data_IF_166677622284
#
_entry.id   IF_166677622284
#
_cell.length_a   1.000
_cell.length_b   1.000
_cell.length_c   1.000
_cell.angle_alpha   90.00
_cell.angle_beta   90.00
_cell.angle_gamma   90.00
#
_symmetry.space_group_name_H-M   'P 1'
#
loop_
_entity.id
_entity.type
_entity.pdbx_description
1 polymer ?
#
# COMPACT_ATOMS: atom_id res chain seq x y z
N UNK A 1 -20.84 12.65 6.36
CA UNK A 1 -19.58 12.70 7.26
C UNK A 1 -18.91 11.42 8.01
N UNK A 2 -19.79 10.60 7.57
CA UNK A 2 -19.89 8.82 7.80
C UNK A 2 -19.19 8.41 6.37
N UNK A 3 -19.87 8.66 5.00
CA UNK A 3 -19.34 8.19 3.61
C UNK A 3 -18.03 8.82 3.21
N UNK A 4 -17.26 10.13 3.99
CA UNK A 4 -16.52 10.61 3.78
C UNK A 4 -15.40 9.65 3.97
N UNK A 5 -15.78 9.42 5.28
CA UNK A 5 -14.51 8.53 6.68
C UNK A 5 -14.56 7.14 5.99
N UNK A 6 -15.69 6.63 5.79
CA UNK A 6 -15.98 5.17 4.78
C UNK A 6 -15.03 5.09 3.30
N UNK A 7 -15.31 6.12 2.48
CA UNK A 7 -14.46 6.58 1.49
C UNK A 7 -12.43 6.67 1.82
N UNK A 8 -12.40 6.84 2.59
CA UNK A 8 -11.00 7.12 2.93
C UNK A 8 -9.99 6.30 3.36
N UNK A 9 -11.24 5.31 4.11
CA UNK A 9 -10.83 3.92 4.37
C UNK A 9 -10.50 2.79 3.39
N UNK A 10 -11.55 3.05 2.95
CA UNK A 10 -11.50 2.14 1.54
C UNK A 10 -10.53 2.24 0.91
N UNK A 11 -10.26 3.42 0.35
CA UNK A 11 -9.36 3.77 -0.62
C UNK A 11 -7.73 3.27 -0.09
N UNK A 12 -7.36 3.65 1.52
CA UNK A 12 -6.28 3.80 1.94
C UNK A 12 -5.96 2.47 2.25
N UNK A 13 -6.87 1.34 2.64
CA UNK A 13 -6.54 0.14 2.70
C UNK A 13 -5.94 -0.44 1.20
N UNK A 14 -7.02 -0.06 0.56
CA UNK A 14 -7.11 -0.61 -0.73
C UNK A 14 -5.48 -0.62 -1.81
N UNK A 15 -4.89 1.11 -1.22
CA UNK A 15 -3.41 1.36 -1.80
C UNK A 15 -2.54 0.92 -1.09
N UNK A 16 -2.93 0.86 0.55
CA UNK A 16 -1.72 -0.27 1.24
C UNK A 16 -1.88 -1.93 1.36
N UNK A 17 -2.76 -2.24 1.15
CA UNK A 17 -2.52 -3.50 0.13
C UNK A 17 -1.94 -3.97 -1.25
N UNK A 18 -1.95 -2.86 -2.09
CA UNK A 18 -1.57 -3.37 -3.12
C UNK A 18 -0.10 -2.83 -2.86
N UNK A 19 0.50 -1.84 -2.57
CA UNK A 19 2.11 -1.71 -2.58
C UNK A 19 2.09 -2.47 -1.51
N UNK A 20 1.71 -2.85 -0.47
CA UNK A 20 2.47 -3.92 0.40
C UNK A 20 2.80 -5.15 -0.45
N UNK A 21 1.52 -5.97 -1.10
CA UNK A 21 1.99 -6.88 -2.16
C UNK A 21 2.64 -6.75 -2.82
N UNK A 22 3.45 -5.88 -3.62
CA UNK A 22 4.56 -5.50 -4.38
C UNK A 22 5.88 -5.23 -3.90
N UNK A 23 5.74 -4.86 -2.81
CA UNK A 23 7.49 -5.04 -1.83
C UNK A 23 7.31 -5.97 -0.81
N UNK A 24 6.17 -7.05 -0.64
CA UNK A 24 6.51 -8.37 -0.27
C UNK A 24 6.71 -9.40 -1.39
N UNK A 25 5.66 -9.71 -2.61
CA UNK A 25 6.64 -10.20 -3.86
C UNK A 25 7.88 -9.76 -4.22
N UNK A 26 8.25 -8.54 -4.48
CA UNK A 26 9.61 -8.28 -4.67
C UNK A 26 10.71 -8.25 -3.48
N UNK A 27 10.52 -8.54 -2.23
CA UNK A 27 11.34 -9.43 -0.98
C UNK A 27 11.22 -11.04 -1.77
N UNK A 28 10.49 -11.53 -1.85
CA UNK A 28 10.44 -12.98 -1.92
C UNK A 28 11.23 -13.33 -3.35
N UNK A 29 11.05 -12.66 -4.35
CA UNK A 29 12.18 -12.89 -5.16
C UNK A 29 13.42 -12.45 -5.26
N UNK A 30 13.65 -11.83 -4.10
CA UNK A 30 15.25 -11.27 -3.87
C UNK A 30 15.31 -10.02 -4.40
N UNK A 31 14.23 -9.77 -4.98
CA UNK A 31 14.60 -7.99 -5.70
C UNK A 31 15.07 -6.69 -4.58
N UNK A 32 15.85 -6.15 -4.89
CA UNK A 32 16.27 -5.24 -3.79
C UNK A 32 15.66 -4.28 -3.85
N UNK A 33 14.80 -4.23 -2.64
CA UNK A 33 13.68 -2.85 -2.06
C UNK A 33 14.09 -2.38 -0.84
N UNK A 34 14.34 -0.96 -0.73
CA UNK A 34 14.79 -0.42 0.27
C UNK A 34 14.12 0.18 1.46
N UNK A 35 12.44 0.87 0.96
CA UNK A 35 11.87 0.99 1.70
C UNK A 35 10.56 1.14 1.19
N UNK A 36 9.38 0.50 2.49
CA UNK A 36 7.89 0.22 1.74
C UNK A 36 7.71 1.97 1.76
N UNK A 37 6.51 2.19 0.39
CA UNK A 37 6.15 3.67 0.56
C UNK A 37 4.73 3.72 0.07
N UNK A 38 3.65 4.70 0.75
CA UNK A 38 2.42 4.76 0.42
C UNK A 38 2.06 5.68 -0.90
N UNK A 39 2.84 5.52 -1.59
CA UNK A 39 2.85 6.46 -2.66
C UNK A 39 2.92 8.02 -2.66
N UNK A 40 3.52 8.41 -1.17
CA UNK A 40 3.54 9.93 -0.98
C UNK A 40 4.91 10.08 -1.43
N UNK A 41 5.30 10.76 -2.82
CA UNK A 41 6.55 11.54 -2.88
C UNK A 41 6.53 13.62 -2.70
#
# INVERSE_FOLDING_TARGET
MINAIAILLVIGALIFFHELGHFLVAKGFKIGVKTFSLGFS
#
